data_IF_723738621156
#
_entry.id   IF_723738621156
#
_cell.length_a   1.000
_cell.length_b   1.000
_cell.length_c   1.000
_cell.angle_alpha   90.00
_cell.angle_beta   90.00
_cell.angle_gamma   90.00
#
_symmetry.space_group_name_H-M   'P 1'
#
loop_
_entity.id
_entity.type
_entity.pdbx_description
1 polymer ?
#
# COMPACT_ATOMS: atom_id res chain seq x y z
N UNK A 1 28.30 -8.36 -10.20
CA UNK A 1 27.56 -6.94 -10.59
C UNK A 1 26.31 -7.02 -11.45
N UNK A 2 25.31 -7.53 -10.91
CA UNK A 2 23.89 -7.39 -11.80
C UNK A 2 23.10 -5.89 -11.73
N UNK A 3 22.82 -5.48 -12.79
CA UNK A 3 22.36 -3.79 -13.08
C UNK A 3 21.19 -3.30 -11.44
N UNK A 4 21.37 -2.69 -11.37
CA UNK A 4 20.66 -1.45 -10.37
C UNK A 4 19.21 -1.01 -10.91
N UNK A 5 18.60 -1.52 -11.77
CA UNK A 5 17.28 -0.79 -12.59
C UNK A 5 16.32 -1.37 -12.01
N UNK A 6 16.26 -2.21 -10.75
CA UNK A 6 15.29 -2.59 -10.08
C UNK A 6 14.86 -1.50 -9.08
N UNK A 7 16.05 -0.76 -8.59
CA UNK A 7 15.75 0.64 -7.60
C UNK A 7 14.89 1.34 -7.86
N UNK A 8 14.71 2.11 -9.03
CA UNK A 8 14.25 3.35 -9.73
C UNK A 8 12.40 2.58 -10.51
N UNK A 9 12.55 1.26 -10.78
CA UNK A 9 11.11 0.76 -10.90
C UNK A 9 10.17 0.83 -9.47
N UNK A 10 10.60 0.39 -8.23
CA UNK A 10 10.33 -0.30 -7.32
C UNK A 10 9.91 1.43 -6.33
N UNK A 11 10.72 2.31 -6.55
CA UNK A 11 10.44 3.43 -6.18
C UNK A 11 9.19 4.08 -6.74
N UNK A 12 8.70 3.60 -8.27
CA UNK A 12 7.91 4.53 -9.41
C UNK A 12 6.43 3.38 -9.24
N UNK A 13 6.51 2.08 -8.01
CA UNK A 13 5.74 1.31 -8.32
C UNK A 13 4.69 1.94 -6.66
N UNK A 14 5.80 2.10 -5.63
CA UNK A 14 5.41 2.66 -4.29
C UNK A 14 4.78 3.61 -4.59
N UNK A 15 5.51 4.99 -5.23
CA UNK A 15 4.51 6.06 -5.76
C UNK A 15 3.31 5.90 -6.34
N UNK A 16 3.06 4.99 -7.04
CA UNK A 16 1.52 4.91 -7.37
C UNK A 16 0.78 3.79 -6.47
N UNK A 17 1.48 3.07 -6.22
CA UNK A 17 0.72 2.34 -4.75
C UNK A 17 0.32 3.31 -3.65
N UNK A 18 1.25 4.62 -3.36
CA UNK A 18 0.83 5.22 -2.12
C UNK A 18 -0.31 6.68 -2.94
N UNK A 19 -0.71 6.84 -3.72
CA UNK A 19 -1.18 7.50 -4.51
C UNK A 19 -2.87 6.55 -4.29
N UNK A 20 -2.81 5.52 -4.83
CA UNK A 20 -4.01 4.49 -5.06
C UNK A 20 -4.75 4.02 -3.39
N UNK A 21 -3.60 4.43 -2.74
CA UNK A 21 -3.99 3.85 -1.13
C UNK A 21 -4.98 5.18 -0.98
N UNK A 22 -4.43 6.49 -1.12
CA UNK A 22 -4.87 7.56 -0.97
C UNK A 22 -6.15 7.74 -1.22
N UNK A 23 -6.25 7.47 -2.24
CA UNK A 23 -7.37 7.91 -3.52
C UNK A 23 -8.48 6.79 -3.08
N UNK A 24 -8.40 5.79 -2.68
CA UNK A 24 -9.13 4.49 -2.04
C UNK A 24 -9.79 5.10 -0.63
N UNK A 25 -8.96 5.56 0.23
CA UNK A 25 -8.91 6.10 0.91
C UNK A 25 -10.30 7.45 1.23
N UNK A 26 -10.03 8.12 0.39
CA UNK A 26 -10.75 8.95 -0.21
C UNK A 26 -12.13 8.76 -0.76
N UNK A 27 -12.46 7.40 -1.43
CA UNK A 27 -13.24 6.53 -1.63
C UNK A 27 -13.41 6.11 -0.37
N UNK A 28 -13.52 6.07 0.70
CA UNK A 28 -13.76 5.05 1.93
C UNK A 28 -13.88 3.56 1.62
N UNK A 29 -12.87 2.74 0.24
CA UNK A 29 -12.85 2.03 -0.13
C UNK A 29 -12.11 0.95 0.51
N UNK A 30 -12.02 1.00 1.99
CA UNK A 30 -11.53 0.40 2.67
C UNK A 30 -10.66 -1.22 2.37
N UNK A 31 -11.76 -1.70 2.04
CA UNK A 31 -11.84 -3.05 1.40
C UNK A 31 -10.66 -3.29 0.09
N UNK A 32 -10.80 -2.28 -0.65
CA UNK A 32 -9.45 -2.34 -1.80
C UNK A 32 -8.53 -1.64 -1.15
N UNK A 33 -8.05 -0.89 -0.48
CA UNK A 33 -6.76 -0.95 0.42
C UNK A 33 -6.43 -2.52 1.02
N UNK A 34 -6.87 -2.54 2.03
CA UNK A 34 -6.84 -4.15 2.36
C UNK A 34 -6.22 -4.81 1.63
N UNK A 35 -7.34 -5.45 0.18
CA UNK A 35 -7.23 -5.96 -0.79
C UNK A 35 -5.93 -6.11 -1.58
N UNK A 36 -5.00 -4.86 -1.80
CA UNK A 36 -4.04 -4.33 -2.11
C UNK A 36 -3.23 -4.43 -1.32
N UNK A 37 -3.05 -4.23 -0.57
CA UNK A 37 -2.25 -4.86 0.56
C UNK A 37 -1.79 -5.76 1.16
N UNK A 38 -2.43 -6.93 0.75
CA UNK A 38 -2.47 -8.06 1.02
C UNK A 38 -1.69 -8.84 -0.28
N UNK A 39 -2.04 -8.30 -1.17
CA UNK A 39 -1.23 -8.51 -2.79
C UNK A 39 -0.08 -7.35 -2.74
N UNK A 40 0.45 -7.17 -2.15
CA UNK A 40 1.71 -6.61 -2.05
C UNK A 40 2.83 -7.92 -1.56
N UNK A 41 4.21 -7.50 -1.87
CA UNK A 41 5.08 -8.28 -0.92
C UNK A 41 4.95 -7.35 0.61
N UNK A 42 5.29 -8.43 1.57
CA UNK A 42 5.15 -7.43 2.80
C UNK A 42 6.45 -6.61 2.71
N UNK A 43 7.65 -7.57 2.18
CA UNK A 43 8.73 -6.44 1.79
C UNK A 43 8.84 -5.09 1.42
N UNK A 44 7.89 -4.45 0.47
CA UNK A 44 7.20 -2.98 0.17
C UNK A 44 6.15 -2.67 0.89
N UNK A 45 5.60 -3.20 1.89
CA UNK A 45 4.68 -2.51 2.38
C UNK A 45 5.59 -1.95 3.86
N UNK A 46 6.72 -3.10 4.24
CA UNK A 46 7.51 -2.53 5.60
C UNK A 46 8.44 -1.71 5.27
N UNK A 47 8.90 -1.49 3.41
CA UNK A 47 10.07 -0.03 3.19
C UNK A 47 9.33 1.36 3.32
N UNK A 48 7.92 1.23 3.19
CA UNK A 48 7.35 1.94 3.16
C UNK A 48 6.07 2.64 4.36
N UNK A 49 6.73 2.78 5.35
CA UNK A 49 5.82 3.35 7.29
C UNK A 49 4.29 4.16 6.69
N UNK A 50 4.04 4.64 5.30
CA UNK A 50 3.21 5.29 5.33
C UNK A 50 1.99 4.24 5.02
N UNK A 51 2.47 3.22 4.01
CA UNK A 51 1.84 2.20 3.32
C UNK A 51 1.43 1.18 4.50
N UNK A 52 1.69 0.74 5.14
CA UNK A 52 1.81 0.25 6.82
C UNK A 52 0.66 1.12 7.59
N UNK A 53 0.66 1.65 7.80
CA UNK A 53 -0.07 2.94 8.47
C UNK A 53 -1.43 3.07 8.28
N UNK A 54 -1.37 3.04 6.47
CA UNK A 54 -2.69 3.56 5.98
C UNK A 54 -3.50 1.63 5.43
N UNK A 55 -2.79 0.84 5.21
CA UNK A 55 -2.79 -0.46 5.69
C UNK A 55 -3.87 -1.08 6.83
N UNK A 56 -3.06 -0.24 8.26
CA UNK A 56 -3.60 -0.98 9.82
C UNK A 56 -5.22 -0.10 9.63
N UNK A 57 -5.01 0.87 9.68
CA UNK A 57 -5.99 2.08 9.56
C UNK A 57 -6.91 1.69 8.52
N UNK A 58 -7.15 1.04 7.61
CA UNK A 58 -7.98 0.59 6.58
C UNK A 58 -8.79 -0.32 7.56
N UNK A 59 -7.60 -1.47 8.01
CA UNK A 59 -8.19 -2.61 8.11
C UNK A 59 -8.86 -2.33 9.58
N UNK A 60 -8.64 -1.57 10.52
CA UNK A 60 -9.15 -1.00 11.55
C UNK A 60 -10.40 -0.61 11.27
N UNK A 61 -10.65 -0.07 10.21
CA UNK A 61 -11.94 0.91 10.03
C UNK A 61 -12.78 0.00 9.11
N UNK A 62 -12.24 -1.27 8.42
CA UNK A 62 -12.79 -2.24 7.61
C UNK A 62 -13.54 -3.01 8.59
N UNK A 63 -13.24 -3.41 10.00
CA UNK A 63 -13.35 -4.18 11.19
C UNK A 63 -14.04 -4.07 11.68
N UNK A 64 -14.08 -2.52 12.19
CA UNK A 64 -15.31 -1.13 13.17
C UNK A 64 -16.46 -1.40 12.28
N UNK A 65 -16.23 -1.56 11.17
CA UNK A 65 -17.61 -1.25 10.17
C UNK A 65 -18.75 -2.21 9.80
N UNK A 66 -18.39 -3.36 10.34
CA UNK A 66 -19.42 -4.59 10.30
C UNK A 66 -19.97 -4.80 11.41
#
# INVERSE_FOLDING_TARGET
YKAFTGRKIKESRLEVLRAGFRAAWAAKDYQTIIGIANKLPEETLQEDEKLLTLYDLALTRSEDGI
#
